data_IF_186774942887
#
_entry.id   IF_186774942887
#
_cell.length_a   1.000
_cell.length_b   1.000
_cell.length_c   1.000
_cell.angle_alpha   90.00
_cell.angle_beta   90.00
_cell.angle_gamma   90.00
#
_symmetry.space_group_name_H-M   'P 1'
#
loop_
_entity.id
_entity.type
_entity.pdbx_description
1 polymer ?
#
# COMPACT_ATOMS: atom_id res chain seq x y z
N UNK A 1 21.56 10.95 1.95
CA UNK A 1 20.71 11.75 1.39
C UNK A 1 21.10 13.32 2.24
N UNK A 2 21.43 14.42 1.08
CA UNK A 2 21.35 15.83 1.90
C UNK A 2 19.74 16.04 1.66
N UNK A 3 19.33 16.43 2.50
CA UNK A 3 18.22 16.75 2.99
C UNK A 3 17.61 17.88 1.91
N UNK A 4 16.82 17.67 0.79
CA UNK A 4 16.17 18.46 0.22
C UNK A 4 15.00 18.99 0.78
N UNK A 5 15.05 20.57 0.73
CA UNK A 5 14.02 21.00 1.16
C UNK A 5 12.17 20.98 0.95
N UNK A 6 12.48 20.40 -0.37
CA UNK A 6 11.03 20.10 -1.27
C UNK A 6 10.67 18.62 -0.93
N UNK A 7 11.91 17.08 -1.26
CA UNK A 7 12.02 15.99 -1.68
C UNK A 7 12.81 15.27 -2.17
N UNK A 8 12.67 14.00 -2.61
CA UNK A 8 13.77 13.46 -3.55
C UNK A 8 13.01 13.54 -5.10
N UNK A 9 12.70 14.39 -5.56
CA UNK A 9 11.59 14.41 -6.87
C UNK A 9 11.79 16.21 -6.99
N UNK A 10 11.41 16.41 -8.04
CA UNK A 10 11.58 17.75 -9.14
C UNK A 10 10.10 18.01 -8.70
N UNK A 11 9.46 19.16 -8.29
CA UNK A 11 7.92 20.03 -8.54
C UNK A 11 7.45 19.36 -9.76
N UNK A 12 6.36 18.95 -10.30
CA UNK A 12 5.76 18.40 -11.39
C UNK A 12 4.36 18.72 -11.34
N UNK A 13 3.86 19.31 -11.77
CA UNK A 13 2.39 19.73 -11.75
C UNK A 13 2.00 18.95 -12.40
N UNK A 14 0.50 18.35 -12.14
CA UNK A 14 0.02 17.17 -12.81
C UNK A 14 -0.36 17.26 -14.02
N UNK A 15 -1.07 18.89 -14.76
CA UNK A 15 -1.27 19.76 -15.47
C UNK A 15 -0.36 19.92 -17.04
N UNK A 16 1.26 19.86 -16.48
CA UNK A 16 2.18 20.33 -16.94
C UNK A 16 3.14 18.97 -17.47
N UNK A 17 2.76 17.60 -16.89
CA UNK A 17 3.15 16.04 -17.36
C UNK A 17 2.53 15.92 -18.55
N UNK A 18 3.75 14.67 -19.53
CA UNK A 18 3.12 14.51 -20.66
C UNK A 18 2.26 13.17 -20.63
N UNK A 19 0.96 12.93 -21.30
CA UNK A 19 0.05 11.72 -21.37
C UNK A 19 0.44 10.43 -20.39
N UNK A 20 -0.30 9.98 -19.50
CA UNK A 20 0.16 9.02 -19.15
C UNK A 20 -0.81 8.00 -19.83
N UNK A 21 -1.21 7.12 -20.38
CA UNK A 21 -1.67 5.81 -20.88
C UNK A 21 -1.90 4.62 -20.31
N UNK A 22 -2.70 3.64 -20.18
CA UNK A 22 -2.60 2.33 -19.13
C UNK A 22 -2.75 1.88 -20.52
N UNK A 23 -3.04 0.21 -20.04
CA UNK A 23 -2.95 -1.10 -20.92
C UNK A 23 -4.51 -1.23 -21.34
N UNK A 24 -5.10 -1.27 -22.77
CA UNK A 24 -5.96 -1.51 -23.35
C UNK A 24 -7.21 0.24 -23.29
N UNK A 25 -6.79 1.06 -23.19
CA UNK A 25 -7.28 2.72 -23.25
C UNK A 25 -8.04 2.63 -21.84
N UNK A 26 -7.77 1.94 -20.83
CA UNK A 26 -8.09 2.14 -19.45
C UNK A 26 -7.91 4.01 -19.09
N UNK A 27 -8.51 3.82 -18.34
CA UNK A 27 -8.95 5.70 -17.59
C UNK A 27 -7.70 5.60 -16.29
N UNK A 28 -8.28 4.63 -15.26
CA UNK A 28 -7.92 4.59 -14.10
C UNK A 28 -7.31 3.10 -13.82
N UNK A 29 -5.82 2.84 -13.33
CA UNK A 29 -5.46 1.84 -12.95
C UNK A 29 -5.50 1.96 -11.55
N UNK A 30 -6.34 0.79 -11.07
CA UNK A 30 -7.02 0.68 -9.61
C UNK A 30 -6.31 -0.81 -9.12
N UNK A 31 -5.96 -0.12 -7.88
CA UNK A 31 -5.04 -1.31 -7.08
C UNK A 31 -5.86 -1.30 -5.62
N UNK A 32 -6.05 -3.18 -5.11
CA UNK A 32 -6.47 -2.67 -3.88
C UNK A 32 -5.30 -3.25 -2.90
N UNK A 33 -4.66 -2.87 -1.75
CA UNK A 33 -4.07 -2.94 -0.59
C UNK A 33 -4.46 -3.65 0.28
N UNK A 34 -4.96 -4.44 0.84
CA UNK A 34 -4.74 -5.71 2.06
C UNK A 34 -3.62 -5.34 2.95
N UNK A 35 -3.63 -4.60 4.22
CA UNK A 35 -2.46 -4.35 5.14
C UNK A 35 -2.61 -5.81 6.07
N UNK A 36 -1.84 -6.33 5.82
CA UNK A 36 -2.11 -7.62 6.51
C UNK A 36 -0.85 -7.84 7.82
N UNK A 37 -1.21 -7.47 9.20
CA UNK A 37 -0.42 -6.81 10.26
C UNK A 37 -0.61 -7.73 10.86
N UNK A 38 1.03 -7.83 11.69
CA UNK A 38 1.05 -8.64 12.77
C UNK A 38 1.33 -7.51 13.86
N UNK A 39 1.55 -8.20 15.44
CA UNK A 39 1.32 -7.23 16.34
C UNK A 39 1.64 -8.73 17.47
N UNK A 40 2.58 -8.49 18.35
CA UNK A 40 3.46 -9.30 19.45
C UNK A 40 2.41 -8.86 20.63
N UNK A 41 1.69 -9.56 21.29
CA UNK A 41 1.08 -9.57 22.49
C UNK A 41 1.79 -9.10 24.30
N UNK A 42 3.22 -9.51 23.41
CA UNK A 42 4.49 -8.65 24.86
C UNK A 42 4.93 -7.04 24.46
N UNK A 43 4.44 -6.42 22.71
CA UNK A 43 4.57 -5.57 22.76
C UNK A 43 3.41 -4.35 23.00
N UNK A 44 3.98 -2.85 23.41
CA UNK A 44 2.78 -2.07 23.10
C UNK A 44 2.59 -1.82 22.17
N UNK A 45 0.71 -1.86 22.12
CA UNK A 45 -0.06 -1.67 21.25
C UNK A 45 0.07 -0.35 20.45
N UNK A 46 0.00 0.06 19.44
CA UNK A 46 -0.50 1.58 18.85
C UNK A 46 -2.02 1.90 19.28
N UNK A 47 -2.02 3.25 20.13
CA UNK A 47 -3.48 3.49 20.40
C UNK A 47 -4.47 3.57 19.89
N UNK A 48 -4.04 3.47 17.97
CA UNK A 48 -5.31 4.37 17.44
C UNK A 48 -6.87 4.18 17.56
N UNK A 49 -6.87 2.45 18.01
CA UNK A 49 -7.99 2.03 18.19
C UNK A 49 -8.88 2.17 19.47
N UNK A 50 -8.00 3.16 20.07
CA UNK A 50 -8.91 2.81 21.89
C UNK A 50 -8.20 4.65 22.20
N UNK A 51 -9.02 5.68 21.92
CA UNK A 51 -8.60 6.82 22.77
C UNK A 51 -9.07 7.40 24.06
N UNK A 52 -9.79 6.27 24.93
CA UNK A 52 -10.37 6.70 26.21
C UNK A 52 -8.94 5.66 26.73
N UNK A 53 -8.10 5.70 26.22
CA UNK A 53 -6.93 4.80 27.30
C UNK A 53 -5.78 5.66 26.63
N UNK A 54 -4.92 6.22 27.47
CA UNK A 54 -3.85 7.41 27.33
C UNK A 54 -2.68 6.34 27.04
N UNK A 55 -1.78 6.43 26.03
CA UNK A 55 -0.75 5.54 25.28
C UNK A 55 0.30 4.78 26.74
N UNK A 56 0.22 5.70 28.27
CA UNK A 56 0.95 5.69 29.36
C UNK A 56 0.49 4.70 30.00
N UNK A 57 -0.96 4.12 29.90
CA UNK A 57 -1.82 3.58 30.33
C UNK A 57 -2.21 2.20 29.69
N UNK A 58 -1.42 2.04 28.55
CA UNK A 58 -1.09 0.82 27.85
C UNK A 58 -0.57 -0.43 28.42
N UNK A 59 -1.01 -1.00 29.49
CA UNK A 59 -0.53 -1.83 29.94
C UNK A 59 -0.53 -3.21 29.25
N UNK A 60 1.00 -3.60 28.93
CA UNK A 60 1.16 -5.42 28.48
C UNK A 60 0.75 -6.52 29.40
N UNK A 61 0.15 -7.53 28.89
CA UNK A 61 -1.19 -7.57 27.47
C UNK A 61 -2.10 -7.02 27.53
N UNK A 62 -2.07 -6.29 26.12
CA UNK A 62 -3.45 -5.40 25.82
C UNK A 62 -4.08 -6.33 25.24
N UNK A 63 -5.08 -7.22 26.00
CA UNK A 63 -5.74 -8.54 25.41
C UNK A 63 -6.96 -7.79 24.14
N UNK A 64 -7.82 -6.91 24.88
CA UNK A 64 -8.59 -6.50 23.33
C UNK A 64 -8.57 -5.45 22.26
N UNK A 65 -7.03 -5.06 22.82
CA UNK A 65 -6.43 -4.24 21.32
C UNK A 65 -5.90 -5.27 20.62
N UNK A 66 -4.97 -5.94 21.09
CA UNK A 66 -4.49 -7.30 20.59
C UNK A 66 -5.36 -8.10 19.42
N UNK A 67 -6.27 -8.65 20.37
CA UNK A 67 -7.36 -9.39 20.04
C UNK A 67 -8.17 -9.11 18.65
N UNK A 68 -8.52 -7.50 18.42
CA UNK A 68 -9.17 -6.87 17.40
C UNK A 68 -8.33 -7.09 16.03
N UNK A 69 -7.16 -7.09 16.32
CA UNK A 69 -6.18 -6.60 15.61
C UNK A 69 -5.63 -8.59 14.93
N UNK A 70 -5.67 -9.28 15.93
CA UNK A 70 -5.59 -10.65 15.60
C UNK A 70 -7.08 -11.44 14.44
N UNK A 71 -8.09 -10.42 15.04
CA UNK A 71 -9.40 -11.25 14.58
C UNK A 71 -9.37 -11.36 12.61
N UNK A 72 -8.13 -9.83 12.36
CA UNK A 72 -7.79 -9.75 10.92
C UNK A 72 -7.04 -10.70 10.04
N UNK A 73 -6.25 -11.65 11.33
CA UNK A 73 -5.45 -12.58 11.00
C UNK A 73 -6.39 -13.66 10.53
N UNK A 74 -7.25 -13.94 11.50
CA UNK A 74 -8.14 -15.40 11.84
C UNK A 74 -9.34 -15.51 10.84
N UNK A 75 -9.82 -14.12 10.48
CA UNK A 75 -11.39 -14.25 10.08
C UNK A 75 -11.48 -12.97 9.00
N UNK A 76 -10.96 -11.67 9.33
CA UNK A 76 -11.10 -10.66 8.29
C UNK A 76 -10.32 -10.84 6.93
N UNK A 77 -9.13 -11.42 6.94
CA UNK A 77 -8.15 -11.48 5.94
C UNK A 77 -9.02 -12.67 4.66
N UNK A 78 -9.70 -13.73 5.74
CA UNK A 78 -10.48 -14.63 4.25
C UNK A 78 -11.40 -13.91 3.80
N UNK A 79 -12.23 -12.99 4.38
CA UNK A 79 -13.48 -12.22 3.79
C UNK A 79 -13.14 -11.27 2.57
N UNK A 80 -11.45 -10.45 3.13
CA UNK A 80 -11.18 -9.57 1.93
C UNK A 80 -10.94 -10.61 1.04
N UNK A 81 -10.13 -11.65 0.67
CA UNK A 81 -9.53 -12.46 -0.02
C UNK A 81 -11.26 -13.07 -0.72
N UNK A 82 -12.43 -13.29 -0.18
CA UNK A 82 -13.79 -14.05 -1.29
C UNK A 82 -14.32 -12.63 -1.48
N UNK A 83 -13.88 -11.54 -1.40
CA UNK A 83 -14.90 -10.55 -2.19
C UNK A 83 -13.62 -9.96 -3.30
N UNK A 84 -11.92 -10.10 -3.22
CA UNK A 84 -11.14 -9.87 -3.99
C UNK A 84 -11.79 -10.66 -5.11
N UNK A 85 -11.31 -11.87 -5.04
CA UNK A 85 -11.83 -13.00 -5.93
C UNK A 85 -12.70 -13.00 -6.69
N UNK A 86 -14.24 -12.51 -6.09
CA UNK A 86 -15.58 -12.16 -6.88
C UNK A 86 -15.07 -11.10 -8.09
N UNK A 87 -14.11 -10.45 -7.87
CA UNK A 87 -13.85 -9.35 -8.62
C UNK A 87 -12.98 -9.40 -9.83
N UNK A 88 -12.10 -10.67 -10.04
CA UNK A 88 -10.88 -10.89 -9.96
C UNK A 88 -9.94 -10.18 -9.83
N UNK A 89 -9.67 -9.49 -8.80
CA UNK A 89 -9.02 -8.31 -8.32
C UNK A 89 -7.47 -9.22 -7.45
N UNK A 90 -6.36 -8.79 -8.40
CA UNK A 90 -5.34 -9.64 -7.63
C UNK A 90 -4.48 -8.44 -6.71
N UNK A 91 -4.44 -8.60 -5.56
CA UNK A 91 -4.09 -7.51 -4.79
C UNK A 91 -2.57 -7.61 -4.67
N UNK A 92 -2.24 -5.97 -3.76
CA UNK A 92 -0.82 -5.88 -3.90
C UNK A 92 -1.01 -5.53 -2.20
N UNK A 93 -0.71 -6.88 -1.10
CA UNK A 93 -0.99 -6.67 0.08
C UNK A 93 0.42 -6.33 1.17
N UNK A 94 0.50 -4.86 1.49
CA UNK A 94 1.48 -4.27 2.48
C UNK A 94 1.41 -5.68 3.71
N UNK A 95 2.60 -6.28 3.98
CA UNK A 95 2.79 -7.82 4.71
C UNK A 95 3.47 -7.41 5.88
N UNK A 96 3.76 -7.37 6.72
CA UNK A 96 4.22 -8.06 8.38
C UNK A 96 4.84 -8.84 7.94
N UNK A 97 6.23 -8.93 7.74
CA UNK A 97 7.05 -9.65 7.82
C UNK A 97 6.66 -11.50 8.49
N UNK A 98 6.38 -10.63 9.72
CA UNK A 98 6.30 -11.28 11.06
C UNK A 98 4.86 -12.73 10.76
N UNK A 99 3.95 -12.16 10.01
CA UNK A 99 2.99 -12.75 9.21
C UNK A 99 3.06 -14.34 8.60
N UNK A 100 4.50 -14.16 7.98
CA UNK A 100 5.08 -15.37 7.51
C UNK A 100 5.39 -16.76 8.07
N UNK A 101 5.85 -16.17 9.46
CA UNK A 101 5.85 -17.05 10.64
C UNK A 101 5.11 -17.74 11.41
N UNK A 102 3.94 -16.94 11.64
CA UNK A 102 2.73 -17.27 12.05
C UNK A 102 1.71 -17.35 11.71
N UNK A 103 1.10 -17.32 10.81
CA UNK A 103 0.04 -17.29 9.86
C UNK A 103 0.63 -18.00 8.11
N UNK A 104 1.12 -18.82 8.05
CA UNK A 104 1.92 -19.20 6.73
C UNK A 104 0.88 -19.81 5.90
N UNK A 105 -0.92 -19.95 5.85
CA UNK A 105 -1.79 -20.19 5.59
C UNK A 105 -2.18 -18.99 4.44
N UNK A 106 -1.74 -17.55 5.06
CA UNK A 106 -2.22 -16.91 4.59
C UNK A 106 -1.50 -15.82 3.50
N UNK A 107 -0.08 -16.48 3.39
CA UNK A 107 1.04 -16.81 2.27
C UNK A 107 0.69 -17.13 1.36
N UNK A 108 0.39 -19.01 1.92
CA UNK A 108 0.02 -19.80 0.67
C UNK A 108 -1.58 -18.89 -0.04
N UNK A 109 -2.05 -18.79 0.37
CA UNK A 109 -3.48 -18.68 -0.07
C UNK A 109 -3.60 -17.06 -1.00
N UNK A 110 -2.94 -16.21 -0.31
CA UNK A 110 -2.28 -14.97 -1.38
C UNK A 110 -1.28 -15.09 -2.63
N UNK A 111 -0.65 -16.36 -2.43
CA UNK A 111 0.25 -16.66 -3.74
C UNK A 111 -0.86 -17.30 -4.62
N UNK A 112 -1.63 -18.37 -4.19
CA UNK A 112 -2.66 -18.50 -5.03
C UNK A 112 -3.68 -17.92 -5.57
N UNK A 113 -3.98 -16.59 -5.34
CA UNK A 113 -4.76 -15.69 -5.31
C UNK A 113 -3.81 -14.85 -6.72
N UNK A 114 -2.61 -15.26 -6.63
CA UNK A 114 -2.15 -13.83 -7.43
C UNK A 114 -1.56 -12.82 -6.66
N UNK A 115 -1.44 -12.53 -5.79
CA UNK A 115 -1.48 -11.55 -5.22
C UNK A 115 0.37 -11.33 -5.04
N UNK A 116 0.13 -9.91 -5.33
CA UNK A 116 1.86 -9.17 -4.87
C UNK A 116 1.81 -9.09 -3.49
N UNK A 117 3.38 -9.63 -3.47
CA UNK A 117 3.98 -9.49 -1.29
C UNK A 117 4.44 -7.93 -1.55
N UNK A 118 4.22 -7.33 -0.76
CA UNK A 118 4.93 -5.86 -0.80
C UNK A 118 5.73 -6.02 1.04
N UNK A 119 6.39 -5.14 1.35
CA UNK A 119 7.42 -5.25 2.61
C UNK A 119 6.32 -3.84 3.10
N UNK A 120 6.46 -4.64 4.31
CA UNK A 120 5.47 -3.61 5.56
C UNK A 120 6.46 -3.47 6.80
N UNK A 121 7.33 -3.48 6.82
CA UNK A 121 8.24 -3.78 8.08
C UNK A 121 7.60 -4.98 8.98
N UNK A 122 9.06 -5.72 10.34
CA UNK A 122 8.35 -6.71 10.77
C UNK A 122 7.46 -7.10 11.74
N UNK A 123 6.81 -5.96 12.35
CA UNK A 123 5.59 -6.36 13.23
C UNK A 123 5.16 -4.54 12.68
N UNK A 124 3.58 -4.15 12.85
CA UNK A 124 3.51 -2.32 12.90
C UNK A 124 3.06 -2.25 14.15
N UNK A 125 3.74 -2.42 15.38
CA UNK A 125 4.13 -1.62 16.42
C UNK A 125 5.55 -0.98 16.26
N UNK A 126 6.41 -1.48 15.59
CA UNK A 126 7.30 -0.57 15.10
C UNK A 126 7.42 0.11 14.60
N UNK A 127 8.34 1.62 14.72
CA UNK A 127 8.70 2.49 13.96
C UNK A 127 9.64 3.12 13.42
N UNK A 128 9.75 3.01 12.11
CA UNK A 128 11.32 2.98 11.63
C UNK A 128 12.15 4.33 11.77
N UNK A 129 11.79 5.24 12.03
CA UNK A 129 11.87 6.53 12.04
C UNK A 129 12.51 7.15 13.88
N UNK A 130 12.37 6.19 14.82
CA UNK A 130 12.96 6.02 16.08
C UNK A 130 14.62 5.01 15.99
N UNK A 131 14.31 4.59 14.87
CA UNK A 131 15.73 3.29 14.86
C UNK A 131 16.93 4.06 14.45
N UNK A 132 18.23 3.47 15.16
CA UNK A 132 19.38 3.62 14.17
C UNK A 132 19.49 3.49 13.18
N UNK A 133 20.78 3.87 12.53
CA UNK A 133 21.44 3.57 11.09
C UNK A 133 21.18 2.15 10.86
N UNK A 134 21.46 1.27 11.46
CA UNK A 134 22.24 -0.03 11.67
C UNK A 134 20.85 -1.00 11.62
N UNK A 135 20.15 -0.46 12.90
CA UNK A 135 18.76 -1.07 13.03
C UNK A 135 17.61 -0.71 11.82
N UNK A 136 17.85 -0.04 10.93
CA UNK A 136 16.61 0.41 10.26
C UNK A 136 17.08 -0.01 8.70
N UNK A 137 18.23 -0.74 8.87
CA UNK A 137 19.06 -1.59 7.87
C UNK A 137 18.76 -3.22 7.57
N UNK A 138 18.64 -3.71 8.85
CA UNK A 138 18.40 -4.80 9.28
C UNK A 138 16.96 -5.03 9.54
N UNK A 139 16.36 -3.87 9.76
CA UNK A 139 14.96 -4.07 9.64
C UNK A 139 14.20 -4.36 8.15
N UNK A 140 14.45 -3.71 7.48
CA UNK A 140 14.49 -3.37 5.80
C UNK A 140 14.71 -4.58 4.98
N UNK A 141 15.90 -5.06 5.53
CA UNK A 141 16.68 -6.22 5.01
C UNK A 141 16.02 -7.91 5.51
N UNK A 142 15.57 -7.64 6.77
CA UNK A 142 15.26 -8.39 7.29
C UNK A 142 13.93 -8.64 7.15
N UNK A 143 13.36 -7.82 6.67
CA UNK A 143 11.70 -8.00 6.54
C UNK A 143 11.74 -8.88 5.10
N UNK A 144 12.51 -7.99 4.23
CA UNK A 144 12.51 -8.62 2.52
C UNK A 144 12.83 -10.32 2.44
N UNK A 145 13.67 -9.99 3.32
CA UNK A 145 14.49 -11.53 3.07
C UNK A 145 13.57 -12.90 3.93
N UNK A 146 12.84 -12.56 5.05
CA UNK A 146 11.71 -13.17 5.70
C UNK A 146 10.55 -13.29 4.43
N UNK A 147 9.99 -12.30 3.83
CA UNK A 147 9.32 -12.69 3.07
C UNK A 147 9.78 -13.45 1.87
N UNK A 148 10.84 -13.06 1.34
CA UNK A 148 11.34 -14.36 -0.01
C UNK A 148 11.25 -15.41 0.57
N UNK A 149 12.09 -15.86 1.66
CA UNK A 149 12.26 -16.99 2.21
C UNK A 149 10.83 -17.79 2.50
N UNK A 150 9.71 -17.45 2.90
CA UNK A 150 8.37 -17.80 3.06
C UNK A 150 7.51 -17.93 1.57
N UNK A 151 7.62 -17.40 0.90
CA UNK A 151 7.13 -16.72 -0.82
C UNK A 151 7.65 -17.49 -1.85
N UNK A 152 9.16 -17.52 -2.11
CA UNK A 152 9.89 -17.58 -2.87
C UNK A 152 10.05 -16.35 -3.79
N UNK A 153 9.36 -15.48 -3.39
CA UNK A 153 9.60 -13.98 -4.63
C UNK A 153 10.26 -12.79 -3.49
N UNK A 154 10.93 -12.48 -3.84
CA UNK A 154 11.40 -10.86 -3.12
C UNK A 154 10.30 -9.80 -3.67
N UNK A 155 10.19 -9.00 -2.78
CA UNK A 155 9.28 -8.07 -2.35
C UNK A 155 10.12 -6.63 -3.42
N UNK A 156 9.31 -6.20 -4.59
CA UNK A 156 9.99 -5.09 -5.04
C UNK A 156 9.26 -3.62 -4.99
N UNK A 157 8.07 -3.98 -4.03
CA UNK A 157 7.50 -2.66 -3.47
C UNK A 157 7.59 -2.54 -1.76
N UNK A 158 7.14 -0.99 -1.09
CA UNK A 158 7.47 -1.38 0.30
C UNK A 158 6.17 0.10 0.21
N UNK A 159 5.69 -0.34 1.80
CA UNK A 159 4.96 0.31 2.36
C UNK A 159 5.45 0.54 4.00
N UNK A 160 6.07 1.90 4.47
CA UNK A 160 6.42 1.40 5.95
C UNK A 160 5.10 1.66 6.63
N UNK A 161 5.55 1.74 8.19
CA UNK A 161 4.27 1.39 9.27
C UNK A 161 3.79 2.53 9.52
N UNK A 162 2.66 2.87 9.39
CA UNK A 162 2.54 4.45 9.54
C UNK A 162 3.00 5.62 8.71
N UNK A 163 3.46 5.13 7.43
CA UNK A 163 4.26 5.95 6.53
C UNK A 163 5.30 6.76 7.06
N UNK A 164 6.19 6.04 7.70
CA UNK A 164 7.63 6.52 8.35
C UNK A 164 8.58 6.38 7.68
N UNK A 165 9.46 7.12 7.58
CA UNK A 165 10.58 7.33 6.86
C UNK A 165 11.74 7.66 8.14
N UNK A 166 13.17 7.36 7.64
CA UNK A 166 14.06 8.35 8.18
C UNK A 166 14.73 8.94 6.86
N UNK A 167 15.42 10.15 6.85
CA UNK A 167 16.09 10.19 5.94
C UNK A 167 17.21 9.35 5.05
N UNK A 168 17.48 8.47 4.95
CA UNK A 168 17.84 6.92 4.97
C UNK A 168 16.75 6.20 4.16
N UNK A 169 15.30 5.84 4.61
CA UNK A 169 15.11 4.83 4.34
C UNK A 169 15.09 4.46 2.94
N UNK A 170 14.22 5.69 2.49
CA UNK A 170 14.56 5.19 0.27
C UNK A 170 16.04 4.87 -0.20
N UNK A 171 16.94 5.19 0.26
CA UNK A 171 18.38 4.97 -0.37
C UNK A 171 18.91 3.10 0.64
N UNK A 172 18.15 2.95 1.87
CA UNK A 172 18.20 1.65 2.39
C UNK A 172 17.25 0.61 1.47
N UNK A 173 16.17 1.15 1.30
CA UNK A 173 15.62 0.54 0.26
C UNK A 173 15.74 0.48 -1.06
N UNK A 174 16.46 1.16 -1.76
CA UNK A 174 17.29 0.94 -3.16
C UNK A 174 18.08 -0.11 -3.11
N UNK A 175 18.73 -0.08 -1.82
CA UNK A 175 20.29 -1.32 -2.05
C UNK A 175 19.40 -2.14 -1.59
N UNK A 176 18.67 -2.86 -0.59
CA UNK A 176 17.22 -3.82 -0.68
C UNK A 176 16.82 -4.24 -1.85
N UNK A 177 17.07 -3.32 -3.42
CA UNK A 177 16.50 -4.05 -4.31
C UNK A 177 14.94 -3.70 -4.56
N UNK A 178 14.05 -2.35 -3.36
CA UNK A 178 12.61 -2.29 -3.83
C UNK A 178 13.04 -1.20 -4.71
N UNK A 179 11.95 -1.62 -5.38
CA UNK A 179 11.87 -0.46 -7.11
C UNK A 179 10.92 0.56 -6.73
N UNK A 180 9.96 0.64 -5.71
CA UNK A 180 8.82 1.87 -5.35
C UNK A 180 8.54 1.58 -4.00
N UNK A 181 8.17 2.61 -3.77
CA UNK A 181 8.00 2.84 -2.60
C UNK A 181 6.16 3.53 -2.05
N UNK A 182 5.31 3.62 -1.46
CA UNK A 182 3.73 4.28 -1.12
C UNK A 182 3.67 5.13 -0.39
N UNK A 183 5.01 5.38 0.53
CA UNK A 183 4.58 6.82 1.58
C UNK A 183 4.66 7.70 1.40
N UNK A 184 4.82 8.27 0.18
CA UNK A 184 4.77 9.46 -0.53
C UNK A 184 3.03 10.03 -1.23
N UNK A 185 2.35 10.25 -0.94
CA UNK A 185 0.59 10.49 -0.36
C UNK A 185 0.67 11.42 -1.06
N UNK A 186 1.42 12.34 -2.43
CA UNK A 186 0.90 13.20 -2.65
C UNK A 186 0.82 13.41 -3.94
N UNK A 187 0.16 12.58 -4.87
CA UNK A 187 -0.07 12.34 -5.98
C UNK A 187 -1.14 11.29 -6.49
N UNK A 188 -1.61 11.66 -7.74
CA UNK A 188 -2.33 10.83 -8.19
C UNK A 188 -1.55 9.78 -9.95
N UNK A 189 -0.76 10.02 -10.28
CA UNK A 189 0.27 9.26 -11.15
C UNK A 189 1.80 9.02 -10.09
N UNK A 190 2.08 7.48 -10.58
CA UNK A 190 3.50 7.61 -10.17
C UNK A 190 4.49 8.33 -10.50
N UNK A 191 5.61 8.68 -10.05
CA UNK A 191 6.41 9.38 -10.55
C UNK A 191 8.12 8.66 -9.78
N UNK A 192 9.06 9.64 -10.96
CA UNK A 192 10.27 8.40 -10.55
C UNK A 192 10.95 9.61 -9.51
N UNK A 193 11.10 8.96 -8.69
CA UNK A 193 12.19 10.02 -7.22
C UNK A 193 13.99 10.05 -7.56
N UNK A 194 14.78 10.78 -7.02
CA UNK A 194 16.21 10.58 -7.77
C UNK A 194 16.67 9.67 -6.41
N UNK A 195 16.22 8.70 -6.23
CA UNK A 195 17.10 7.62 -5.36
C UNK A 195 17.21 6.52 -6.15
N UNK A 196 18.68 5.71 -6.06
CA UNK A 196 18.68 4.62 -6.75
C UNK A 196 19.05 4.62 -7.94
N UNK A 197 19.63 3.43 -8.88
CA UNK A 197 19.77 2.52 -9.75
C UNK A 197 18.98 1.42 -10.13
N UNK A 198 18.37 1.43 -11.13
CA UNK A 198 17.45 2.30 -11.60
C UNK A 198 16.87 3.16 -10.60
N UNK A 199 16.23 4.46 -10.65
CA UNK A 199 15.34 5.18 -9.82
C UNK A 199 14.35 4.43 -9.47
N UNK A 200 13.99 4.60 -8.11
CA UNK A 200 12.53 4.42 -7.39
C UNK A 200 11.36 5.32 -7.71
N UNK A 201 10.44 4.94 -8.00
CA UNK A 201 9.11 5.25 -8.41
C UNK A 201 8.15 5.21 -7.27
N UNK A 202 7.56 6.81 -6.44
CA UNK A 202 6.70 6.54 -5.49
C UNK A 202 5.18 6.13 -6.76
N UNK A 203 4.79 4.81 -5.39
CA UNK A 203 3.12 4.77 -6.32
C UNK A 203 2.12 5.60 -5.59
N UNK A 204 1.08 6.12 -6.31
CA UNK A 204 0.06 6.97 -5.80
C UNK A 204 -1.01 6.03 -4.36
N UNK A 205 -0.41 6.03 -3.11
CA UNK A 205 -1.18 5.48 -2.01
C UNK A 205 -2.48 6.44 -1.76
N UNK A 206 -2.99 6.22 -0.61
CA UNK A 206 -4.20 7.25 -0.25
C UNK A 206 -4.71 6.69 1.07
N UNK A 207 -4.57 8.26 2.28
CA UNK A 207 -5.19 7.69 3.56
C UNK A 207 -6.78 8.17 3.50
N UNK A 208 -7.02 8.79 2.37
CA UNK A 208 -8.76 9.19 2.23
C UNK A 208 -9.36 7.86 1.86
N UNK A 209 -8.83 7.15 1.27
CA UNK A 209 -9.46 5.69 0.54
C UNK A 209 -8.87 4.85 1.57
N UNK A 210 -8.45 4.71 2.60
CA UNK A 210 -8.18 4.22 3.89
C UNK A 210 -8.82 3.76 4.95
N UNK A 211 -9.46 2.31 5.30
CA UNK A 211 -10.41 2.53 6.03
C UNK A 211 -9.76 2.37 7.61
N UNK A 212 -8.89 2.48 7.88
CA UNK A 212 -8.56 3.13 9.37
C UNK A 212 -8.28 4.44 9.53
N UNK A 213 -7.89 5.75 8.76
CA UNK A 213 -8.18 7.05 9.16
C UNK A 213 -9.67 7.02 8.69
N UNK A 214 -10.37 6.75 7.62
CA UNK A 214 -12.13 6.86 7.59
C UNK A 214 -12.89 6.34 8.68
N UNK A 215 -12.42 5.11 9.19
CA UNK A 215 -13.75 4.65 10.49
C UNK A 215 -12.87 5.11 11.73
N UNK A 216 -11.40 4.94 12.20
CA UNK A 216 -11.40 5.92 13.70
C UNK A 216 -10.83 7.48 13.35
N UNK A 217 -10.38 8.27 12.54
CA UNK A 217 -9.80 9.77 12.45
C UNK A 217 -10.98 10.26 12.04
N UNK A 218 -11.30 10.29 10.97
CA UNK A 218 -12.85 10.70 10.59
C UNK A 218 -14.25 10.38 11.09
N UNK A 219 -14.05 8.91 11.75
CA UNK A 219 -15.17 8.63 11.95
C UNK A 219 -16.69 8.26 11.25
N UNK A 220 -16.12 7.66 9.97
CA UNK A 220 -16.84 7.58 8.66
C UNK A 220 -18.13 6.46 9.21
N UNK A 221 -19.33 6.34 8.75
CA UNK A 221 -20.09 5.16 8.76
C UNK A 221 -19.62 4.07 7.45
N UNK A 222 -20.30 3.41 7.85
CA UNK A 222 -20.01 2.22 6.50
C UNK A 222 -20.88 2.77 5.13
N UNK A 223 -21.82 2.75 4.65
CA UNK A 223 -22.28 4.26 3.82
C UNK A 223 -21.34 4.91 3.61
N UNK A 224 -20.34 6.08 4.31
CA UNK A 224 -19.81 6.97 3.74
C UNK A 224 -18.57 6.40 3.52
N UNK A 225 -17.79 5.34 3.82
CA UNK A 225 -16.51 5.00 3.51
C UNK A 225 -17.21 4.32 1.99
N UNK A 226 -18.07 3.59 1.58
CA UNK A 226 -18.64 2.99 -0.04
C UNK A 226 -18.86 4.14 -0.50
N UNK A 227 -19.40 5.28 -0.24
CA UNK A 227 -19.58 6.44 -1.16
C UNK A 227 -17.60 7.14 -1.66
N UNK A 228 -17.03 7.17 -0.37
CA UNK A 228 -16.07 7.64 -0.45
C UNK A 228 -15.37 7.03 -1.65
N UNK A 229 -15.47 5.46 -1.61
CA UNK A 229 -14.39 5.31 -2.50
C UNK A 229 -15.44 5.02 -4.23
N UNK A 230 -16.40 5.36 -3.98
CA UNK A 230 -17.05 5.47 -5.39
C UNK A 230 -16.88 6.65 -6.08
N UNK A 231 -17.37 7.80 -5.06
CA UNK A 231 -16.84 9.24 -5.42
C UNK A 231 -15.16 9.45 -6.05
N UNK A 232 -14.35 8.97 -4.67
CA UNK A 232 -13.06 8.74 -5.85
C UNK A 232 -13.04 8.26 -6.95
N UNK A 233 -13.22 6.87 -7.06
CA UNK A 233 -13.19 6.72 -8.86
C UNK A 233 -13.86 7.32 -9.47
N UNK A 234 -15.30 7.77 -9.13
CA UNK A 234 -15.53 8.54 -10.52
C UNK A 234 -14.60 10.29 -10.87
N UNK A 235 -14.67 10.44 -9.99
CA UNK A 235 -13.53 11.78 -9.99
C UNK A 235 -12.56 11.76 -11.03
N UNK A 236 -11.81 10.62 -9.88
CA UNK A 236 -10.34 9.89 -11.14
C UNK A 236 -10.59 9.62 -12.59
N UNK A 237 -11.44 9.12 -12.71
CA UNK A 237 -11.92 8.71 -13.75
C UNK A 237 -12.82 9.83 -14.68
N UNK A 238 -13.19 10.90 -14.22
CA UNK A 238 -13.35 11.92 -15.20
C UNK A 238 -12.58 12.86 -15.38
N UNK A 239 -11.07 13.39 -14.39
CA UNK A 239 -9.89 13.92 -14.44
C UNK A 239 -8.90 12.72 -15.80
N UNK A 240 -9.68 11.94 -15.89
CA UNK A 240 -8.42 11.01 -16.42
C UNK A 240 -8.43 10.91 -17.84
N UNK A 241 -9.47 11.79 -18.38
CA UNK A 241 -9.98 11.94 -20.11
C UNK A 241 -8.37 12.13 -21.05
N UNK A 242 -7.70 12.92 -20.63
CA UNK A 242 -6.48 13.26 -21.49
C UNK A 242 -5.27 12.38 -20.58
N UNK A 243 -5.19 12.27 -19.15
CA UNK A 243 -3.86 11.37 -18.85
C UNK A 243 -4.32 10.54 -17.44
N UNK A 244 -3.96 8.96 -17.70
CA UNK A 244 -4.40 8.32 -16.91
C UNK A 244 -4.08 8.61 -15.20
N UNK A 245 -5.38 7.81 -14.65
CA UNK A 245 -4.80 8.18 -13.10
C UNK A 245 -4.72 6.88 -12.81
N UNK A 246 -4.13 7.12 -10.98
CA UNK A 246 -4.00 5.65 -10.36
C UNK A 246 -4.99 6.07 -9.10
N UNK A 247 -5.99 4.77 -8.71
CA UNK A 247 -6.22 5.01 -7.22
C UNK A 247 -6.03 3.86 -6.75
N UNK A 248 -5.85 4.08 -5.32
CA UNK A 248 -5.41 2.76 -4.23
C UNK A 248 -6.35 2.80 -3.31
N UNK A 249 -6.93 1.29 -2.92
CA UNK A 249 -7.76 0.96 -1.78
C UNK A 249 -7.30 0.00 -0.78
N UNK A 250 -7.09 0.96 0.48
CA UNK A 250 -6.27 0.85 1.19
C UNK A 250 -6.90 0.16 2.44
N UNK A 251 -7.43 -1.39 3.04
CA UNK A 251 -8.07 -1.94 3.89
C UNK A 251 -7.38 -3.01 4.85
N UNK A 252 -7.54 -2.80 5.94
CA UNK A 252 -7.16 -3.56 7.16
C UNK A 252 -8.20 -4.72 7.50
N UNK A 253 -7.59 -5.89 7.42
CA UNK A 253 -8.66 -7.19 7.77
C UNK A 253 -9.57 -7.13 9.19
N UNK A 254 -8.72 -6.37 10.26
CA UNK A 254 -9.25 -6.18 11.47
C UNK A 254 -9.93 -5.37 11.15
N UNK A 255 -10.72 -4.15 10.30
CA UNK A 255 -11.39 -3.17 10.21
C UNK A 255 -12.12 -3.38 9.08
N UNK A 256 -11.93 -3.76 7.95
CA UNK A 256 -12.78 -4.02 6.71
C UNK A 256 -13.47 -5.34 6.70
N UNK A 257 -12.51 -6.20 7.06
CA UNK A 257 -12.80 -7.49 7.53
C UNK A 257 -13.95 -8.08 8.18
N UNK A 258 -14.59 -7.00 9.18
CA UNK A 258 -15.43 -7.25 10.28
C UNK A 258 -17.22 -7.58 8.75
N UNK A 259 -17.95 -7.87 9.91
CA UNK A 259 -18.87 -8.71 8.90
C UNK A 259 -20.12 -7.36 8.68
N UNK A 260 -20.28 -6.71 9.20
CA UNK A 260 -20.91 -5.54 8.97
C UNK A 260 -20.30 -4.26 8.12
N UNK A 261 -18.92 -4.15 7.97
CA UNK A 261 -18.56 -3.20 6.85
C UNK A 261 -17.78 -3.94 5.88
N UNK A 262 -17.62 -5.17 5.67
CA UNK A 262 -17.38 -5.48 4.39
C UNK A 262 -17.86 -5.65 3.28
N UNK A 263 -19.08 -4.82 3.30
CA UNK A 263 -20.10 -4.69 2.10
C UNK A 263 -19.57 -3.20 1.33
N UNK A 264 -18.87 -2.44 1.91
CA UNK A 264 -18.42 -0.93 1.21
C UNK A 264 -17.36 -1.76 0.70
N UNK A 265 -16.63 -2.61 0.88
CA UNK A 265 -15.59 -2.91 -0.24
C UNK A 265 -16.33 -3.34 -1.62
N UNK A 266 -17.29 -4.24 -1.53
CA UNK A 266 -17.95 -5.23 -2.32
C UNK A 266 -18.42 -4.01 -3.08
N UNK A 267 -19.52 -3.37 -2.40
CA UNK A 267 -20.13 -2.44 -3.25
C UNK A 267 -19.28 -1.40 -4.21
N UNK A 268 -18.36 -1.16 -3.49
CA UNK A 268 -17.12 -0.01 -4.49
C UNK A 268 -16.34 -0.94 -5.22
N UNK A 269 -16.12 -1.92 -5.26
CA UNK A 269 -15.82 -2.38 -6.14
C UNK A 269 -16.77 -3.06 -7.68
N UNK A 270 -18.22 -3.76 -7.20
CA UNK A 270 -19.03 -3.80 -8.01
C UNK A 270 -19.27 -2.40 -8.43
N UNK A 271 -19.04 -0.94 -8.02
CA UNK A 271 -19.03 -0.17 -9.20
C UNK A 271 -18.32 0.06 -10.18
N UNK A 272 -17.04 0.11 -9.55
CA UNK A 272 -15.69 0.14 -10.34
C UNK A 272 -15.38 -0.59 -11.22
N UNK A 273 -16.08 -1.71 -11.48
CA UNK A 273 -15.95 -3.06 -12.34
C UNK A 273 -17.16 -3.13 -13.15
N UNK A 274 -17.90 -2.16 -13.10
CA UNK A 274 -18.95 -1.80 -13.73
C UNK A 274 -18.39 -0.61 -15.15
N UNK A 275 -17.59 -0.16 -14.67
CA UNK A 275 -17.08 0.65 -15.55
C UNK A 275 -15.89 -0.02 -16.65
N UNK A 276 -16.01 0.31 -17.63
CA UNK A 276 -15.41 0.04 -18.61
C UNK A 276 -13.67 0.50 -19.11
N UNK A 277 -13.43 1.48 -18.35
CA UNK A 277 -12.00 2.18 -18.11
C UNK A 277 -11.51 1.95 -16.60
N UNK A 278 -11.44 1.47 -16.11
CA UNK A 278 -10.94 0.66 -14.81
C UNK A 278 -9.83 -0.39 -15.30
N UNK A 279 -8.54 -0.63 -14.88
CA UNK A 279 -7.25 -1.53 -14.70
C UNK A 279 -7.24 -1.80 -13.36
N UNK A 280 -7.85 -3.16 -13.38
CA UNK A 280 -7.37 -3.89 -11.92
C UNK A 280 -6.41 -4.43 -12.03
N UNK A 281 -5.45 -4.03 -11.55
CA UNK A 281 -3.90 -4.04 -11.42
C UNK A 281 -2.95 -4.15 -9.93
N UNK A 282 -1.80 -5.05 -9.78
CA UNK A 282 -0.97 -4.79 -8.84
C UNK A 282 -0.38 -3.59 -8.94
N UNK A 283 0.52 -3.52 -7.75
CA UNK A 283 1.52 -2.45 -8.02
C UNK A 283 2.57 -2.14 -8.48
N UNK A 284 3.25 -3.53 -8.58
CA UNK A 284 4.40 -3.27 -9.29
C UNK A 284 3.58 -3.67 -11.02
N UNK A 285 2.84 -4.31 -11.44
CA UNK A 285 2.32 -4.03 -12.97
C UNK A 285 2.30 -2.22 -13.21
N UNK A 286 1.42 -1.81 -12.36
CA UNK A 286 1.68 -0.22 -12.35
C UNK A 286 2.93 0.36 -13.12
N UNK A 287 3.66 -0.24 -11.88
CA UNK A 287 4.88 0.48 -11.71
C UNK A 287 5.59 0.41 -12.81
N UNK A 288 5.52 -1.21 -13.56
CA UNK A 288 6.53 -1.93 -14.57
C UNK A 288 5.71 -1.16 -15.68
N UNK A 289 4.55 -0.79 -16.09
CA UNK A 289 4.10 -0.03 -17.52
C UNK A 289 4.18 1.30 -17.07
N UNK A 290 4.32 1.90 -16.03
CA UNK A 290 4.97 3.60 -16.21
C UNK A 290 6.05 3.56 -16.25
N UNK A 291 7.27 2.51 -15.61
CA UNK A 291 8.43 2.57 -16.48
C UNK A 291 8.71 2.68 -18.23
N UNK A 292 8.15 1.68 -18.11
CA UNK A 292 7.99 1.20 -19.91
C UNK A 292 7.77 2.50 -20.55
N UNK A 293 6.59 3.23 -20.38
CA UNK A 293 6.04 4.48 -20.72
C UNK A 293 7.01 5.70 -20.70
N UNK A 294 7.67 5.72 -19.41
CA UNK A 294 9.07 6.71 -19.28
C UNK A 294 10.24 6.64 -20.41
N UNK A 295 10.35 5.35 -20.76
CA UNK A 295 11.39 4.81 -21.14
C UNK A 295 11.44 5.12 -23.07
N UNK A 296 10.50 4.79 -22.98
CA UNK A 296 9.81 4.99 -24.27
C UNK A 296 10.27 6.31 -24.56
N UNK A 297 9.75 7.42 -24.22
CA UNK A 297 9.63 8.57 -24.32
C UNK A 297 10.61 9.25 -23.94
N UNK A 298 11.97 9.07 -22.80
CA UNK A 298 13.18 9.23 -23.01
C UNK A 298 13.62 8.93 -24.32
N UNK A 299 13.75 7.88 -24.80
CA UNK A 299 14.69 7.47 -26.44
C UNK A 299 13.85 8.28 -27.43
N UNK A 300 12.79 8.46 -27.44
CA UNK A 300 12.09 9.00 -28.73
C UNK A 300 12.82 10.55 -28.42
N UNK A 301 12.92 11.23 -27.27
CA UNK A 301 13.43 12.44 -27.25
C UNK A 301 15.10 12.54 -27.29
N UNK A 302 16.05 11.50 -27.50
CA UNK A 302 17.53 11.32 -27.68
C UNK A 302 18.19 11.03 -26.51
N UNK A 303 17.72 10.88 -25.46
CA UNK A 303 17.93 10.83 -23.86
C UNK A 303 18.39 9.73 -24.05
N UNK A 304 19.90 8.96 -23.42
CA UNK A 304 20.04 7.97 -22.70
C UNK A 304 19.61 7.75 -21.04
N UNK A 305 19.00 6.98 -21.44
CA UNK A 305 18.69 6.20 -19.84
C UNK A 305 19.36 5.80 -19.10
N UNK A 306 20.20 6.61 -17.89
CA UNK A 306 20.85 6.05 -17.07
C UNK A 306 20.47 5.32 -15.56
#
# INVERSE_FOLDING_TARGET
MNPSRYGPFAYSPITSRPPLAWPNGARVAVWVNPNIEFFRLDDVMPSNLNERVPRELAKVPSVRNWALRDFGNRVGVWRIMKVLSKYGVRATTALNSEVCDHHPQIIEEALKLGWELMGHGQTNAMRINEASPEQERDYIFGTLDRIERASGVRPTGWLGPGLAETWRTLEVLSEAGVRYCCDWINDEQPYTMDVGSPRMVSLPYSVQTNDVPAYFEMKASVPEFERTLKDQFDQLYADSEGSGRVMAIAVHPFVTGQAHRIRALDAALDHICSHGGAWLATGAEIVAHYQQSEFARLEQAGRTVR
#
